data_IF_013844002109
#
_entry.id   IF_013844002109
#
_cell.length_a   1.000
_cell.length_b   1.000
_cell.length_c   1.000
_cell.angle_alpha   90.00
_cell.angle_beta   90.00
_cell.angle_gamma   90.00
#
_symmetry.space_group_name_H-M   'P 1'
#
loop_
_entity.id
_entity.type
_entity.pdbx_description
1 polymer ?
#
# COMPACT_ATOMS: atom_id res chain seq x y z
N UNK A 1 7.98 1.60 -50.08
CA UNK A 1 7.59 0.36 -49.17
C UNK A 1 9.26 0.34 -48.25
N UNK A 2 10.59 0.64 -48.86
CA UNK A 2 11.56 0.21 -48.30
C UNK A 2 11.85 1.34 -46.83
N UNK A 3 11.93 2.94 -47.84
CA UNK A 3 12.12 4.04 -46.56
C UNK A 3 11.41 3.97 -45.24
N UNK A 4 10.48 3.38 -45.55
CA UNK A 4 9.68 3.28 -44.22
C UNK A 4 9.73 2.43 -43.06
N UNK A 5 10.35 1.12 -43.77
CA UNK A 5 10.77 -0.07 -43.02
C UNK A 5 12.30 0.18 -42.18
N UNK A 6 12.88 0.71 -43.09
CA UNK A 6 14.39 1.05 -42.58
C UNK A 6 14.08 2.83 -41.08
N UNK A 7 13.15 3.07 -41.40
CA UNK A 7 12.88 4.21 -40.38
C UNK A 7 12.46 3.63 -39.17
N UNK A 8 11.92 2.35 -39.28
CA UNK A 8 11.20 1.65 -38.27
C UNK A 8 12.30 0.97 -37.49
N UNK A 9 13.29 0.53 -38.27
CA UNK A 9 14.20 -0.25 -37.47
C UNK A 9 15.26 0.76 -36.88
N UNK A 10 15.67 2.12 -37.32
CA UNK A 10 16.64 3.11 -36.53
C UNK A 10 15.82 3.46 -35.47
N UNK A 11 14.63 3.39 -35.31
CA UNK A 11 14.07 4.31 -34.31
C UNK A 11 13.61 2.78 -33.29
N UNK A 12 13.64 1.84 -33.84
CA UNK A 12 13.54 0.42 -32.63
C UNK A 12 15.01 0.40 -32.38
N UNK A 13 15.94 0.25 -32.96
CA UNK A 13 17.51 -0.06 -31.89
C UNK A 13 18.08 1.56 -31.51
N UNK A 14 17.37 2.90 -31.57
CA UNK A 14 17.62 3.90 -30.80
C UNK A 14 16.29 3.78 -29.48
N UNK A 15 15.32 3.02 -29.76
CA UNK A 15 14.62 3.39 -28.60
C UNK A 15 15.26 1.95 -27.52
N UNK A 16 15.17 0.69 -28.14
CA UNK A 16 16.53 -0.08 -27.11
C UNK A 16 17.72 0.32 -27.08
N UNK A 17 18.64 0.76 -27.27
CA UNK A 17 19.73 1.36 -27.14
C UNK A 17 19.25 2.67 -25.78
N UNK A 18 18.10 3.79 -25.94
CA UNK A 18 17.57 4.54 -24.72
C UNK A 18 17.70 3.59 -23.35
N UNK A 19 16.75 2.60 -23.87
CA UNK A 19 16.19 1.67 -22.98
C UNK A 19 17.36 0.89 -21.81
N UNK A 20 18.41 0.29 -22.24
CA UNK A 20 19.87 -0.26 -22.11
C UNK A 20 20.33 1.03 -20.89
N UNK A 21 20.69 2.18 -21.73
CA UNK A 21 21.16 2.98 -20.98
C UNK A 21 20.57 3.28 -19.16
N UNK A 22 19.04 3.92 -20.01
CA UNK A 22 17.90 4.30 -18.55
C UNK A 22 18.32 3.20 -17.58
N UNK A 23 18.11 1.34 -18.24
CA UNK A 23 18.13 0.80 -16.79
C UNK A 23 19.90 0.54 -16.65
N UNK A 24 20.75 0.93 -17.03
CA UNK A 24 22.08 0.94 -16.57
C UNK A 24 22.24 1.85 -15.46
N UNK A 25 21.77 3.23 -15.60
CA UNK A 25 21.80 4.34 -15.34
C UNK A 25 20.84 3.88 -13.39
N UNK A 26 19.59 3.67 -13.75
CA UNK A 26 18.51 3.47 -12.63
C UNK A 26 19.51 1.97 -11.62
N UNK A 27 20.14 0.85 -12.09
CA UNK A 27 21.45 0.03 -11.52
C UNK A 27 22.44 0.68 -10.75
N UNK A 28 22.67 1.39 -11.69
CA UNK A 28 24.34 2.32 -10.91
C UNK A 28 24.03 3.29 -9.84
N UNK A 29 22.23 4.07 -10.07
CA UNK A 29 21.71 4.75 -8.59
C UNK A 29 21.34 3.69 -7.47
N UNK A 30 20.57 2.64 -7.93
CA UNK A 30 20.47 1.45 -6.65
C UNK A 30 21.86 0.92 -5.90
N UNK A 31 23.11 0.93 -6.77
CA UNK A 31 24.19 0.22 -6.29
C UNK A 31 24.70 1.35 -5.51
N UNK A 32 24.94 2.43 -6.06
CA UNK A 32 25.35 3.90 -4.84
C UNK A 32 24.07 3.84 -3.72
N UNK A 33 22.69 4.10 -3.56
CA UNK A 33 22.41 3.88 -2.40
C UNK A 33 22.45 2.78 -1.81
N UNK A 34 22.22 1.57 -1.73
CA UNK A 34 22.50 0.74 -1.41
C UNK A 34 23.99 0.34 -0.68
N UNK A 35 24.70 1.04 -0.89
CA UNK A 35 25.67 1.08 -0.28
C UNK A 35 26.08 2.59 0.91
N UNK A 36 25.19 3.94 0.40
CA UNK A 36 25.11 5.00 1.05
C UNK A 36 24.50 4.41 2.40
N UNK A 37 23.23 3.53 2.35
CA UNK A 37 22.39 2.85 3.71
C UNK A 37 23.30 2.16 4.03
N UNK A 38 24.32 0.85 3.44
CA UNK A 38 25.07 0.46 3.99
C UNK A 38 26.09 1.13 4.74
N UNK A 39 26.66 2.02 4.68
CA UNK A 39 27.56 2.83 5.45
C UNK A 39 27.06 3.27 6.62
N UNK A 40 25.63 4.17 6.09
CA UNK A 40 25.25 4.80 7.44
C UNK A 40 24.72 4.01 8.93
N UNK A 41 24.16 2.62 8.28
CA UNK A 41 24.00 1.35 9.10
C UNK A 41 25.10 1.08 9.97
N UNK A 42 26.08 0.96 9.76
CA UNK A 42 27.76 0.77 10.59
C UNK A 42 28.16 1.90 11.20
N UNK A 43 27.89 3.35 11.07
CA UNK A 43 28.72 4.13 12.37
C UNK A 43 28.56 4.22 13.41
N UNK A 44 29.20 3.93 14.66
CA UNK A 44 28.89 3.63 15.86
C UNK A 44 28.35 4.91 16.10
N UNK A 45 28.09 6.20 15.78
CA UNK A 45 27.26 7.55 15.82
C UNK A 45 25.99 8.02 15.68
N UNK A 46 25.47 6.72 15.12
CA UNK A 46 24.28 6.26 14.67
C UNK A 46 23.45 5.59 15.03
N UNK A 47 23.92 5.03 16.50
CA UNK A 47 23.51 4.33 17.08
C UNK A 47 21.64 4.41 18.17
N UNK A 48 21.52 6.08 17.88
CA UNK A 48 20.43 6.57 18.46
C UNK A 48 19.60 7.20 17.30
N UNK A 49 19.64 6.52 15.98
CA UNK A 49 19.42 7.28 14.94
C UNK A 49 18.54 6.55 13.93
N UNK A 50 17.15 7.09 13.90
CA UNK A 50 16.00 6.10 13.15
C UNK A 50 16.47 6.80 11.48
N UNK A 51 16.53 5.88 10.29
CA UNK A 51 16.39 6.07 8.98
C UNK A 51 15.27 5.46 8.38
N UNK A 52 14.15 6.37 8.02
CA UNK A 52 12.88 6.23 7.37
C UNK A 52 12.96 6.84 5.92
N UNK A 53 12.35 5.58 5.71
CA UNK A 53 11.42 6.52 3.70
C UNK A 53 10.26 7.06 4.57
N UNK A 54 10.19 8.44 4.29
CA UNK A 54 8.82 9.05 4.51
C UNK A 54 7.97 8.84 3.45
N UNK A 55 6.60 8.89 3.89
CA UNK A 55 5.45 8.74 3.95
C UNK A 55 5.29 9.64 2.18
N UNK A 56 4.99 10.71 1.74
CA UNK A 56 4.36 11.10 0.51
C UNK A 56 5.67 11.69 -0.16
N UNK A 57 6.59 11.58 0.02
CA UNK A 57 7.73 12.64 -0.49
C UNK A 57 8.71 11.30 -0.66
N UNK A 58 9.85 11.27 -2.16
CA UNK A 58 11.09 10.46 -2.13
C UNK A 58 12.23 10.42 -1.69
N UNK A 59 11.70 11.27 -0.21
CA UNK A 59 13.33 11.20 0.63
C UNK A 59 13.07 10.60 2.22
N UNK A 60 14.71 10.47 2.62
CA UNK A 60 14.81 9.72 3.73
C UNK A 60 14.47 10.77 5.00
N UNK A 61 14.37 10.49 6.15
CA UNK A 61 13.80 11.14 7.36
C UNK A 61 14.82 10.35 8.35
N UNK A 62 15.79 11.47 8.78
CA UNK A 62 16.89 11.31 9.76
C UNK A 62 16.27 11.66 11.03
N UNK A 63 16.01 10.69 12.15
CA UNK A 63 15.63 11.63 13.43
C UNK A 63 15.89 10.64 14.54
N UNK A 64 15.79 10.94 15.65
CA UNK A 64 15.87 10.08 16.99
C UNK A 64 14.98 8.98 17.42
N UNK A 65 15.67 7.84 17.83
CA UNK A 65 15.17 6.69 17.82
C UNK A 65 13.52 7.32 18.98
N UNK A 66 14.41 7.91 20.25
CA UNK A 66 13.27 8.17 20.87
C UNK A 66 12.45 9.01 20.86
N UNK A 67 12.40 10.39 19.56
CA UNK A 67 11.59 10.92 19.77
C UNK A 67 10.01 9.89 18.77
N UNK A 68 10.79 8.66 17.82
CA UNK A 68 10.30 7.86 17.08
C UNK A 68 9.26 7.28 17.97
N UNK A 69 9.69 6.51 18.78
CA UNK A 69 9.13 5.77 20.17
C UNK A 69 8.47 6.60 20.69
N UNK A 70 8.27 7.59 21.35
CA UNK A 70 7.62 8.60 21.66
C UNK A 70 6.14 8.77 21.26
N UNK A 71 6.54 9.49 19.76
CA UNK A 71 5.58 9.42 18.84
C UNK A 71 4.62 8.20 18.27
N UNK A 72 5.24 6.99 18.80
CA UNK A 72 4.48 5.82 18.23
C UNK A 72 3.35 5.25 19.56
N UNK A 73 4.11 5.66 20.61
CA UNK A 73 3.48 5.66 22.15
C UNK A 73 1.94 6.54 22.11
N UNK A 74 2.66 7.77 21.74
CA UNK A 74 1.46 8.83 21.89
C UNK A 74 0.30 8.31 20.84
N UNK A 75 1.10 8.00 19.58
CA UNK A 75 -0.03 7.71 18.83
C UNK A 75 -1.16 6.32 19.06
N UNK A 76 -0.50 5.29 19.92
CA UNK A 76 -1.33 4.22 20.07
C UNK A 76 -2.42 4.60 21.29
N UNK A 77 -1.45 5.45 22.24
CA UNK A 77 -2.28 5.78 23.38
C UNK A 77 -3.57 6.94 22.96
N UNK A 78 -3.46 8.18 22.20
CA UNK A 78 -4.49 8.63 21.67
C UNK A 78 -5.93 7.66 20.18
N UNK A 79 -5.26 6.71 20.18
CA UNK A 79 -6.43 5.96 18.86
C UNK A 79 -6.92 5.00 19.37
N UNK A 80 -5.94 4.02 20.65
CA UNK A 80 -6.48 2.78 21.15
C UNK A 80 -7.09 1.67 20.16
N UNK A 81 -6.50 1.98 19.22
CA UNK A 81 -6.47 1.36 17.65
C UNK A 81 -6.08 -0.43 17.39
N UNK A 82 -5.17 -0.42 18.10
CA UNK A 82 -4.00 -1.42 18.40
C UNK A 82 -3.59 -1.75 20.21
N UNK A 83 -3.39 -3.33 20.22
CA UNK A 83 -3.51 -4.26 21.10
C UNK A 83 -2.16 -4.32 20.86
N UNK A 84 -0.58 -4.44 22.23
CA UNK A 84 0.24 -5.42 21.98
C UNK A 84 -0.06 -6.70 22.40
N UNK A 85 0.62 -7.67 21.96
CA UNK A 85 0.36 -9.09 22.51
C UNK A 85 1.04 -9.87 23.30
N UNK A 86 2.46 -9.30 23.23
CA UNK A 86 2.65 -9.61 24.12
C UNK A 86 3.93 -10.92 23.91
N UNK A 87 3.98 -11.74 24.56
CA UNK A 87 4.79 -12.97 24.71
C UNK A 87 3.55 -14.03 23.80
N UNK A 88 1.95 -13.70 23.77
CA UNK A 88 1.31 -14.66 23.15
C UNK A 88 0.99 -14.74 21.81
N UNK A 89 1.87 -15.43 21.24
CA UNK A 89 2.30 -15.60 19.57
C UNK A 89 0.87 -16.16 18.84
N UNK A 90 -0.16 -15.26 18.35
CA UNK A 90 -1.58 -16.16 18.07
C UNK A 90 -1.08 -17.08 16.60
N UNK A 91 -0.41 -16.85 15.99
CA UNK A 91 0.31 -17.43 14.42
C UNK A 91 -0.33 -18.93 14.16
N UNK A 92 0.21 -19.96 14.95
CA UNK A 92 -0.14 -21.07 15.50
C UNK A 92 -1.56 -21.43 15.08
N UNK A 93 -2.75 -20.72 15.63
CA UNK A 93 -4.06 -20.91 16.18
C UNK A 93 -4.94 -19.97 15.22
N UNK A 94 -4.23 -19.12 14.68
CA UNK A 94 -4.79 -17.87 13.32
C UNK A 94 -4.73 -18.91 11.93
N UNK A 95 -3.52 -19.65 12.02
CA UNK A 95 -3.44 -20.25 10.79
C UNK A 95 -4.47 -21.93 10.62
N UNK A 96 -4.80 -22.18 11.91
CA UNK A 96 -5.27 -23.50 11.96
C UNK A 96 -6.61 -23.13 11.88
N UNK A 97 -7.44 -22.04 12.75
CA UNK A 97 -8.86 -21.45 12.00
C UNK A 97 -8.62 -21.13 10.95
N UNK A 98 -7.63 -20.29 10.33
CA UNK A 98 -8.38 -20.21 8.87
C UNK A 98 -8.14 -21.33 8.05
N UNK A 99 -7.08 -22.43 8.29
CA UNK A 99 -7.59 -23.57 7.54
C UNK A 99 -9.01 -24.51 7.55
N UNK A 100 -9.42 -24.14 9.30
CA UNK A 100 -10.43 -24.93 9.51
C UNK A 100 -11.54 -24.16 8.86
N UNK A 101 -11.89 -22.89 8.45
CA UNK A 101 -12.69 -22.09 7.93
C UNK A 101 -13.10 -22.31 6.39
N UNK A 102 -11.45 -22.65 5.91
CA UNK A 102 -11.47 -23.10 4.20
C UNK A 102 -12.00 -24.52 4.32
N UNK A 103 -11.50 -25.45 4.95
CA UNK A 103 -12.12 -26.92 4.91
C UNK A 103 -13.75 -26.80 5.09
N UNK A 104 -14.12 -26.11 5.96
CA UNK A 104 -15.77 -26.06 6.13
C UNK A 104 -16.31 -25.27 5.06
N UNK A 105 -15.82 -23.72 4.12
CA UNK A 105 -16.28 -23.87 3.28
C UNK A 105 -16.64 -24.71 2.08
N UNK A 106 -15.02 -25.71 1.75
CA UNK A 106 -15.14 -26.55 0.92
C UNK A 106 -15.96 -27.50 0.77
N UNK A 107 -16.42 -28.18 1.81
CA UNK A 107 -17.10 -29.12 2.73
C UNK A 107 -18.68 -28.46 2.14
N UNK A 108 -19.03 -27.25 2.47
CA UNK A 108 -20.26 -26.81 1.83
C UNK A 108 -20.47 -26.87 0.65
N UNK A 109 -19.47 -26.31 0.02
CA UNK A 109 -19.35 -26.37 -1.90
C UNK A 109 -19.51 -24.88 -2.20
N UNK A 110 -19.06 -23.82 -1.56
CA UNK A 110 -18.83 -22.42 -1.04
C UNK A 110 -17.58 -22.43 -2.62
N UNK A 111 -16.52 -23.11 -2.12
CA UNK A 111 -15.56 -23.10 -2.68
C UNK A 111 -15.13 -24.60 -3.61
N UNK A 112 -13.97 -24.62 -4.66
CA UNK A 112 -13.87 -25.79 -5.04
C UNK A 112 -12.97 -26.32 -4.72
N UNK A 113 -12.59 -27.59 -4.82
CA UNK A 113 -11.23 -28.29 -4.90
C UNK A 113 -9.95 -27.62 -5.00
N UNK A 114 -9.96 -27.24 -6.13
CA UNK A 114 -9.20 -26.60 -6.93
C UNK A 114 -8.59 -25.15 -6.21
N UNK A 115 -9.69 -24.37 -5.66
CA UNK A 115 -9.91 -22.88 -4.70
C UNK A 115 -9.49 -22.94 -3.54
N UNK A 116 -9.97 -24.38 -3.08
CA UNK A 116 -9.04 -25.03 -1.61
C UNK A 116 -7.71 -24.73 -1.52
N UNK A 117 -7.04 -25.65 -2.24
CA UNK A 117 -5.91 -25.96 -2.48
C UNK A 117 -5.33 -24.66 -2.65
N UNK A 118 -5.39 -24.21 -3.41
CA UNK A 118 -4.99 -22.54 -3.92
C UNK A 118 -5.04 -21.19 -2.97
N UNK A 119 -5.85 -21.65 -2.00
CA UNK A 119 -6.35 -20.84 -0.59
C UNK A 119 -5.15 -21.52 0.20
N UNK A 120 -5.51 -22.47 0.80
CA UNK A 120 -4.66 -23.48 1.40
C UNK A 120 -3.33 -22.68 2.35
N UNK A 121 -3.23 -22.61 3.96
CA UNK A 121 -1.93 -22.13 5.01
C UNK A 121 -1.36 -22.71 5.29
N UNK A 122 0.17 -22.25 4.15
CA UNK A 122 1.13 -23.18 4.42
C UNK A 122 1.74 -22.64 5.91
N UNK A 123 2.05 -23.11 6.98
CA UNK A 123 2.85 -22.32 8.26
C UNK A 123 4.38 -22.17 7.91
N UNK A 124 5.12 -22.78 7.21
CA UNK A 124 6.21 -22.47 6.22
C UNK A 124 6.72 -20.74 5.64
N UNK A 125 5.01 -20.26 5.00
CA UNK A 125 5.20 -19.26 4.19
C UNK A 125 4.31 -17.99 4.66
N UNK A 126 4.08 -18.10 6.38
CA UNK A 126 3.44 -16.47 6.73
C UNK A 126 4.34 -16.33 8.08
N UNK A 127 3.97 -15.39 8.26
CA UNK A 127 4.18 -14.87 9.53
C UNK A 127 2.59 -13.47 9.99
N UNK A 128 2.86 -13.34 10.93
CA UNK A 128 1.84 -11.88 12.17
C UNK A 128 2.01 -11.04 11.07
N UNK A 129 1.05 -9.83 11.23
CA UNK A 129 1.49 -8.66 10.77
C UNK A 129 2.02 -7.77 11.12
N UNK A 130 3.15 -6.59 10.76
CA UNK A 130 4.31 -6.08 11.71
C UNK A 130 3.76 -4.23 11.43
N UNK A 131 3.31 -4.20 12.35
CA UNK A 131 3.08 -2.90 12.55
C UNK A 131 4.15 -1.82 12.80
N UNK A 132 4.17 -0.95 11.67
CA UNK A 132 5.81 0.04 12.06
C UNK A 132 5.38 1.37 11.20
N UNK A 133 5.97 2.46 11.83
CA UNK A 133 5.56 4.07 11.37
C UNK A 133 6.31 4.76 10.12
N UNK A 134 5.40 5.43 9.44
CA UNK A 134 6.38 6.29 8.66
C UNK A 134 5.99 7.69 8.35
N UNK A 135 7.39 8.71 8.84
CA UNK A 135 7.35 10.07 9.11
C UNK A 135 6.82 10.89 8.08
N UNK A 136 6.10 11.59 8.34
CA UNK A 136 5.40 12.96 7.37
C UNK A 136 6.31 14.06 7.47
N UNK A 137 7.37 13.89 6.61
CA UNK A 137 8.03 14.99 6.84
C UNK A 137 7.52 16.44 6.04
N UNK A 138 6.76 16.07 5.36
CA UNK A 138 5.99 17.56 5.11
C UNK A 138 4.94 18.54 5.85
N UNK A 139 4.92 17.66 6.96
CA UNK A 139 3.46 18.18 8.18
C UNK A 139 4.95 19.10 9.10
N UNK A 140 4.57 20.05 9.61
CA UNK A 140 4.80 20.56 11.00
C UNK A 140 4.88 19.48 12.48
N UNK A 141 6.50 19.42 12.71
CA UNK A 141 6.59 18.71 13.99
C UNK A 141 6.72 17.22 13.65
N UNK A 142 6.68 16.56 12.16
CA UNK A 142 6.91 15.68 11.73
C UNK A 142 5.81 14.31 12.26
N UNK A 143 4.70 14.34 12.29
CA UNK A 143 3.99 13.35 12.84
C UNK A 143 4.61 11.58 11.76
N UNK A 144 3.65 10.77 13.02
CA UNK A 144 3.92 9.63 12.24
C UNK A 144 3.02 9.25 11.47
N UNK A 145 2.72 8.30 10.32
CA UNK A 145 1.45 7.62 10.21
C UNK A 145 1.79 6.02 10.35
N UNK A 146 0.76 5.35 10.84
CA UNK A 146 1.06 3.83 11.20
C UNK A 146 0.93 3.28 9.80
N UNK A 147 1.62 1.73 9.50
CA UNK A 147 1.33 0.95 8.72
C UNK A 147 1.19 -0.49 8.94
N UNK A 148 -0.10 -1.23 8.54
CA UNK A 148 0.82 -2.63 8.80
C UNK A 148 0.88 -3.58 7.48
N UNK A 149 2.45 -3.78 7.72
CA UNK A 149 2.14 -4.69 7.10
C UNK A 149 1.87 -6.33 7.09
N UNK A 150 1.01 -6.91 6.12
CA UNK A 150 0.37 -8.34 6.66
C UNK A 150 0.19 -8.81 5.07
N UNK A 151 1.86 -8.18 4.36
CA UNK A 151 1.79 -9.64 2.76
C UNK A 151 1.52 -10.60 2.99
N UNK A 152 2.42 -11.68 4.46
CA UNK A 152 2.68 -12.72 4.68
C UNK A 152 1.79 -13.31 5.87
N UNK A 153 0.53 -12.15 5.86
CA UNK A 153 -0.23 -12.88 7.26
C UNK A 153 -1.24 -14.39 6.74
N UNK A 154 -1.67 -14.86 7.62
CA UNK A 154 -2.46 -15.96 6.79
C UNK A 154 -3.59 -15.73 6.40
N UNK A 155 -4.51 -15.10 6.44
CA UNK A 155 -5.53 -14.78 5.96
C UNK A 155 -5.07 -13.62 4.22
N UNK A 156 -3.94 -13.90 3.82
CA UNK A 156 -3.70 -12.65 2.88
C UNK A 156 -4.41 -12.83 1.09
N UNK A 157 -4.71 -14.54 1.17
CA UNK A 157 -4.33 -15.29 -0.20
C UNK A 157 -6.18 -15.19 0.08
N UNK A 158 -6.89 -15.33 0.81
CA UNK A 158 -8.55 -14.99 1.87
C UNK A 158 -8.77 -13.69 1.06
N UNK A 159 -8.35 -12.84 1.40
CA UNK A 159 -8.47 -10.90 1.14
C UNK A 159 -8.18 -10.86 -0.16
N UNK A 160 -6.99 -11.64 -0.90
CA UNK A 160 -7.08 -11.34 -2.44
C UNK A 160 -8.21 -12.08 -3.04
N UNK A 161 -8.62 -12.97 -2.88
CA UNK A 161 -10.38 -13.98 -3.26
C UNK A 161 -11.43 -13.24 -2.72
N UNK A 162 -11.09 -12.55 -1.65
CA UNK A 162 -12.53 -11.80 -1.58
C UNK A 162 -12.46 -10.48 -2.45
N UNK A 163 -11.54 -9.47 -2.53
CA UNK A 163 -11.13 -8.69 -3.83
C UNK A 163 -11.66 -8.93 -5.08
N UNK A 164 -11.14 -10.09 -5.65
CA UNK A 164 -11.49 -10.38 -7.08
C UNK A 164 -13.45 -10.98 -6.96
N UNK A 165 -13.90 -11.13 -6.18
CA UNK A 165 -14.88 -11.51 -6.08
C UNK A 165 -15.80 -10.06 -5.88
N UNK A 166 -15.59 -9.42 -4.96
CA UNK A 166 -15.85 -8.05 -4.70
C UNK A 166 -15.47 -6.65 -5.70
N UNK A 167 -14.46 -6.72 -5.93
CA UNK A 167 -14.23 -5.76 -7.39
C UNK A 167 -14.92 -5.66 -8.23
N UNK A 168 -15.86 -6.43 -9.28
CA UNK A 168 -16.51 -6.04 -10.03
C UNK A 168 -17.91 -5.51 -9.83
N UNK A 169 -17.96 -6.16 -8.25
CA UNK A 169 -19.38 -5.31 -7.98
C UNK A 169 -19.30 -3.54 -7.35
N UNK A 170 -18.28 -3.96 -6.67
CA UNK A 170 -17.70 -1.98 -6.30
C UNK A 170 -17.59 -1.47 -7.61
N UNK A 171 -17.10 -1.99 -8.54
CA UNK A 171 -16.62 -1.07 -9.66
C UNK A 171 -17.94 -0.42 -10.94
N UNK A 172 -18.96 -1.61 -10.91
CA UNK A 172 -20.61 -1.28 -11.29
C UNK A 172 -21.50 -0.76 -10.48
N UNK A 173 -20.95 -0.40 -8.68
CA UNK A 173 -21.86 0.46 -8.32
C UNK A 173 -21.26 1.84 -8.06
N UNK A 174 -20.18 2.05 -8.08
CA UNK A 174 -19.24 3.04 -7.81
C UNK A 174 -18.77 3.74 -8.78
N UNK A 175 -19.08 3.28 -10.09
CA UNK A 175 -18.53 3.89 -11.52
C UNK A 175 -19.35 5.80 -11.64
N UNK A 176 -20.82 5.96 -10.97
CA UNK A 176 -21.25 7.02 -11.09
C UNK A 176 -20.33 8.84 -9.89
N UNK A 177 -19.89 7.99 -9.17
CA UNK A 177 -19.15 8.70 -7.71
C UNK A 177 -17.77 8.14 -7.14
N UNK A 178 -17.17 7.45 -7.99
CA UNK A 178 -15.67 7.56 -7.80
C UNK A 178 -14.84 7.41 -9.11
N UNK A 179 -13.88 8.41 -8.68
CA UNK A 179 -13.10 8.80 -10.16
C UNK A 179 -11.89 7.97 -9.42
N UNK A 180 -11.41 6.91 -10.70
CA UNK A 180 -10.07 6.23 -10.86
C UNK A 180 -8.81 6.60 -11.41
N UNK A 181 -8.90 8.00 -12.27
CA UNK A 181 -8.23 8.54 -12.95
C UNK A 181 -8.15 10.18 -12.85
N UNK A 182 -6.90 10.35 -12.29
CA UNK A 182 -6.89 11.47 -12.44
C UNK A 182 -6.71 12.49 -13.95
N UNK A 183 -6.66 12.05 -14.66
CA UNK A 183 -6.87 12.35 -16.46
C UNK A 183 -8.10 12.82 -16.54
N UNK A 184 -8.95 11.46 -15.87
CA UNK A 184 -10.47 11.45 -16.68
C UNK A 184 -11.06 12.29 -15.81
N UNK A 185 -10.58 12.78 -14.54
CA UNK A 185 -10.73 14.20 -13.85
C UNK A 185 -10.60 15.51 -14.28
N UNK A 186 -9.70 15.37 -14.56
CA UNK A 186 -9.57 17.01 -15.42
C UNK A 186 -10.13 16.57 -16.40
N UNK A 187 -10.79 15.75 -17.50
CA UNK A 187 -11.49 16.17 -18.58
C UNK A 187 -12.54 16.30 -18.21
N UNK A 188 -13.21 15.85 -17.63
CA UNK A 188 -14.66 15.62 -16.67
C UNK A 188 -14.94 17.17 -16.27
N UNK A 189 -13.89 18.27 -15.26
CA UNK A 189 -14.27 18.69 -15.23
C UNK A 189 -13.87 20.00 -16.03
N UNK A 190 -13.14 20.25 -16.98
CA UNK A 190 -12.82 20.65 -18.16
C UNK A 190 -13.92 20.81 -18.86
N UNK A 191 -14.75 19.49 -19.13
CA UNK A 191 -16.38 19.78 -20.04
C UNK A 191 -16.76 20.55 -19.18
N UNK A 192 -17.46 20.03 -17.89
CA UNK A 192 -18.51 20.66 -16.94
C UNK A 192 -18.38 22.10 -16.72
N UNK A 193 -17.22 22.44 -16.52
CA UNK A 193 -17.12 24.00 -16.62
C UNK A 193 -17.34 24.89 -17.56
N UNK A 194 -17.19 24.21 -18.64
CA UNK A 194 -18.13 24.93 -19.87
C UNK A 194 -18.88 25.20 -20.27
N UNK A 195 -20.20 24.56 -19.51
CA UNK A 195 -21.76 24.33 -19.38
C UNK A 195 -21.68 25.40 -18.13
N UNK A 196 -21.53 24.36 -16.57
CA UNK A 196 -21.73 25.18 -15.60
C UNK A 196 -21.15 26.30 -14.72
N UNK A 197 -20.03 26.39 -15.07
CA UNK A 197 -19.38 27.39 -13.99
C UNK A 197 -18.98 28.85 -14.83
N UNK A 198 -20.15 29.76 -13.37
CA UNK A 198 -20.28 31.09 -13.15
C UNK A 198 -19.31 31.69 -12.39
N UNK A 199 -19.25 33.12 -12.35
CA UNK A 199 -18.71 33.84 -11.42
C UNK A 199 -18.64 33.45 -9.70
N UNK A 200 -19.87 33.17 -9.70
CA UNK A 200 -20.69 32.13 -7.88
C UNK A 200 -20.48 30.80 -7.91
N UNK A 201 -19.80 30.38 -8.72
CA UNK A 201 -18.94 29.21 -8.38
C UNK A 201 -18.17 28.80 -7.80
N UNK A 202 -18.91 28.14 -6.63
CA UNK A 202 -17.36 27.59 -5.18
C UNK A 202 -17.19 26.72 -5.43
N UNK A 203 -16.13 26.30 -5.38
CA UNK A 203 -15.22 24.92 -5.27
C UNK A 203 -14.93 24.45 -3.21
N UNK A 204 -14.84 23.20 -3.30
CA UNK A 204 -15.13 23.08 -1.70
C UNK A 204 -14.59 21.91 -2.36
N UNK A 205 -13.12 21.59 -0.87
CA UNK A 205 -12.19 20.60 -1.03
C UNK A 205 -12.50 19.81 0.31
N UNK A 206 -12.95 18.87 0.87
CA UNK A 206 -12.98 17.89 1.69
C UNK A 206 -12.23 16.70 2.20
N UNK A 207 -11.33 17.07 3.08
CA UNK A 207 -10.32 15.81 3.43
C UNK A 207 -10.83 15.02 4.46
N UNK A 208 -11.51 13.73 4.30
CA UNK A 208 -11.46 13.02 5.51
C UNK A 208 -10.55 12.49 6.24
N UNK A 209 -10.55 12.69 7.77
CA UNK A 209 -9.26 12.71 8.24
C UNK A 209 -9.30 10.78 8.96
N UNK A 210 -8.45 10.06 8.66
CA UNK A 210 -8.15 8.82 9.75
C UNK A 210 -9.44 8.17 9.56
N UNK A 211 -10.55 7.68 7.73
CA UNK A 211 -11.17 7.05 7.53
C UNK A 211 -11.17 5.69 7.79
N UNK A 212 -9.88 5.03 7.59
CA UNK A 212 -9.36 3.19 7.71
C UNK A 212 -9.77 2.86 9.24
N UNK A 213 -9.26 3.89 10.77
CA UNK A 213 -9.89 3.74 11.73
C UNK A 213 -11.43 3.86 12.29
N UNK A 214 -12.25 4.68 11.19
CA UNK A 214 -13.52 5.27 11.83
C UNK A 214 -14.54 4.39 10.85
N UNK A 215 -14.27 3.33 10.17
CA UNK A 215 -14.83 2.41 9.55
C UNK A 215 -15.95 1.74 10.65
N UNK A 216 -16.95 1.95 10.99
CA UNK A 216 -18.26 1.23 11.74
C UNK A 216 -17.90 -0.49 11.53
N UNK A 217 -17.66 -1.36 12.21
CA UNK A 217 -16.79 -2.52 12.02
C UNK A 217 -18.36 -3.49 11.76
N UNK A 218 -19.48 -2.92 12.64
CA UNK A 218 -20.56 -4.37 12.63
C UNK A 218 -21.66 -4.01 11.09
N UNK A 219 -21.60 -2.39 10.99
CA UNK A 219 -22.34 -1.67 9.88
C UNK A 219 -21.64 -2.43 8.29
N UNK A 220 -20.60 -2.06 8.75
CA UNK A 220 -19.47 -2.76 7.40
C UNK A 220 -20.09 -4.20 7.04
N UNK A 221 -20.26 -5.11 7.74
CA UNK A 221 -20.72 -6.44 7.55
C UNK A 221 -21.76 -6.87 7.33
N UNK A 222 -22.90 -6.06 8.08
CA UNK A 222 -24.26 -6.23 8.11
C UNK A 222 -25.43 -5.65 6.83
N UNK A 223 -24.52 -4.25 6.35
CA UNK A 223 -25.01 -3.96 4.90
C UNK A 223 -24.75 -4.54 4.12
#
# INVERSE_FOLDING_TARGET
>A
SERLFLLELINSQATQSQSQIITGIKVKKKKIYDRLVKRLKHKPKLANVILRKSDKSKVFHLGKIEDYRKKSEEYMAKTQAYKCLGTNYPLSDLITRTNKYLLDLRLAKWITQKQYEKLYINPCEVELAHLYYLPKAHKAGTPLRPIVSGLKHPTIKLSKFLHELLRPLFDKMAIKTTVTSGFELIKQLQEWSKKNMCQETLFCAIDVVDLYTMVPQTEGVLS
#
